data_IF_635310310099
#
_entry.id   IF_635310310099
#
_cell.length_a   1.000
_cell.length_b   1.000
_cell.length_c   1.000
_cell.angle_alpha   90.00
_cell.angle_beta   90.00
_cell.angle_gamma   90.00
#
_symmetry.space_group_name_H-M   'P 1'
#
loop_
_entity.id
_entity.type
_entity.pdbx_description
1 polymer ?
#
# COMPACT_ATOMS: atom_id res chain seq x y z
N UNK A 1 -3.51 17.25 -2.80
CA UNK A 1 -2.75 16.27 -2.78
C UNK A 1 -3.26 15.69 -1.49
N UNK A 2 -2.92 14.05 -1.18
CA UNK A 2 -4.00 13.80 0.18
C UNK A 2 -2.35 14.16 1.22
N UNK A 3 -3.33 14.75 2.40
CA UNK A 3 -2.24 14.35 3.23
C UNK A 3 -2.34 13.19 4.58
N UNK A 4 -1.12 12.98 4.94
CA UNK A 4 -0.77 11.19 5.80
C UNK A 4 -2.25 11.53 6.92
N UNK A 5 -2.75 12.57 7.12
CA UNK A 5 -4.01 12.42 8.16
C UNK A 5 -5.09 12.30 7.64
N UNK A 6 -5.79 12.48 6.28
CA UNK A 6 -6.13 12.38 5.30
C UNK A 6 -6.33 10.44 4.90
N UNK A 7 -4.88 10.11 4.88
CA UNK A 7 -4.63 8.89 3.99
C UNK A 7 -5.14 7.99 5.96
N UNK A 8 -4.51 8.61 7.06
CA UNK A 8 -5.54 7.43 8.17
C UNK A 8 -7.09 7.71 8.30
N UNK A 9 -7.14 8.73 8.19
CA UNK A 9 -8.67 9.29 8.62
C UNK A 9 -9.37 7.95 7.19
N UNK A 10 -8.93 7.86 6.05
CA UNK A 10 -9.23 7.39 4.97
C UNK A 10 -8.95 5.34 5.46
N UNK A 11 -7.88 5.29 5.91
CA UNK A 11 -7.91 3.94 6.57
C UNK A 11 -8.86 3.31 7.72
N UNK A 12 -8.70 4.07 8.94
CA UNK A 12 -9.38 3.90 9.40
C UNK A 12 -10.94 3.37 9.52
N UNK A 13 -11.74 4.19 8.32
CA UNK A 13 -13.08 4.23 8.10
C UNK A 13 -12.88 2.70 7.19
N UNK A 14 -12.28 2.94 6.49
CA UNK A 14 -11.93 1.75 5.27
C UNK A 14 -11.79 0.03 6.53
N UNK A 15 -11.77 0.16 6.81
CA UNK A 15 -11.28 -0.96 8.27
C UNK A 15 -12.82 -1.30 9.48
N UNK A 16 -13.39 -0.05 9.17
CA UNK A 16 -14.60 -0.08 9.66
C UNK A 16 -14.75 0.27 11.83
N UNK A 17 -13.60 0.88 11.95
CA UNK A 17 -13.26 1.64 13.31
C UNK A 17 -14.31 2.26 13.52
N UNK A 18 -15.25 2.04 14.24
CA UNK A 18 -16.03 2.67 14.82
C UNK A 18 -15.86 3.81 16.20
N UNK A 19 -15.12 3.18 17.06
CA UNK A 19 -14.44 3.32 18.57
C UNK A 19 -12.92 3.92 18.26
N UNK A 20 -12.98 4.82 18.03
CA UNK A 20 -11.51 5.28 18.65
C UNK A 20 -10.84 5.16 19.54
N UNK A 21 -11.18 4.87 21.07
CA UNK A 21 -11.09 3.77 22.04
C UNK A 21 -10.08 3.00 21.92
N UNK A 22 -10.95 1.85 21.33
CA UNK A 22 -10.59 0.70 21.01
C UNK A 22 -9.18 0.72 20.61
N UNK A 23 -8.87 1.51 19.16
CA UNK A 23 -7.92 1.54 18.13
C UNK A 23 -6.62 2.58 18.94
N UNK A 24 -7.09 3.14 19.97
CA UNK A 24 -6.18 3.63 20.96
C UNK A 24 -5.74 2.64 22.30
N UNK A 25 -5.84 1.60 22.33
CA UNK A 25 -5.63 0.72 23.06
C UNK A 25 -5.03 -0.14 22.25
N UNK A 26 -5.05 -0.44 20.92
CA UNK A 26 -4.31 -1.67 20.07
C UNK A 26 -2.93 -0.76 19.54
N UNK A 27 -3.05 0.25 19.81
CA UNK A 27 -1.70 1.15 19.40
C UNK A 27 -1.59 1.73 20.24
N UNK A 28 -1.60 1.32 21.66
CA UNK A 28 -0.85 1.65 23.25
C UNK A 28 -0.60 3.06 23.26
N UNK A 29 -1.56 3.67 22.70
CA UNK A 29 -1.35 5.28 22.86
C UNK A 29 -2.80 5.91 23.60
N UNK A 30 -2.95 7.33 23.87
CA UNK A 30 -4.07 8.13 24.40
C UNK A 30 -4.44 8.11 23.06
N UNK A 31 -6.05 8.37 22.90
CA UNK A 31 -7.22 9.05 21.97
C UNK A 31 -6.72 10.50 21.25
N UNK A 32 -6.25 11.33 22.15
CA UNK A 32 -5.80 12.62 22.03
C UNK A 32 -4.54 12.44 20.75
N UNK A 33 -3.53 11.44 20.56
CA UNK A 33 -2.58 11.29 19.50
C UNK A 33 -3.26 10.76 18.43
N UNK A 34 -4.46 9.99 18.51
CA UNK A 34 -4.80 9.51 17.08
C UNK A 34 -5.91 10.85 16.23
N UNK A 35 -6.72 11.54 17.34
CA UNK A 35 -6.85 13.07 16.92
C UNK A 35 -5.68 14.13 16.24
N UNK A 36 -4.69 14.22 16.64
CA UNK A 36 -3.75 14.83 16.41
C UNK A 36 -2.93 14.61 15.37
N UNK A 37 -2.67 12.92 15.07
CA UNK A 37 -2.18 12.38 13.56
C UNK A 37 -3.52 12.65 12.44
N UNK A 38 -4.62 12.29 12.81
CA UNK A 38 -5.52 12.98 12.22
C UNK A 38 -5.44 14.09 10.97
N UNK A 39 -5.16 14.93 12.39
CA UNK A 39 -4.93 16.50 11.66
C UNK A 39 -3.60 16.56 11.31
N UNK A 40 -3.01 15.88 10.65
CA UNK A 40 -1.63 15.83 10.43
C UNK A 40 -0.77 16.74 11.19
N UNK A 41 -0.69 16.17 12.67
CA UNK A 41 0.28 17.05 13.24
C UNK A 41 1.74 15.80 13.66
N UNK A 42 2.53 15.93 14.42
CA UNK A 42 3.85 15.28 14.54
C UNK A 42 3.17 13.69 14.75
N UNK A 43 4.10 12.43 14.26
CA UNK A 43 3.80 11.43 14.82
C UNK A 43 5.46 10.34 14.63
N UNK A 44 5.95 9.76 15.63
CA UNK A 44 7.44 8.93 15.22
C UNK A 44 7.49 7.91 14.27
N UNK A 45 8.58 7.70 13.53
CA UNK A 45 7.82 6.56 13.05
C UNK A 45 7.36 4.96 13.94
N UNK A 46 8.05 4.97 14.94
CA UNK A 46 7.04 3.69 15.55
C UNK A 46 5.92 3.44 15.80
N UNK A 47 5.01 5.02 15.51
CA UNK A 47 3.81 5.07 15.80
C UNK A 47 3.08 4.77 14.19
N UNK A 48 3.84 5.41 13.27
CA UNK A 48 3.55 4.71 12.08
C UNK A 48 3.65 3.10 11.64
N UNK A 49 5.05 2.76 11.91
CA UNK A 49 4.74 1.28 11.85
C UNK A 49 3.51 0.56 12.89
N UNK A 50 3.09 0.99 13.74
CA UNK A 50 2.37 0.42 15.05
C UNK A 50 0.94 0.01 13.99
N UNK A 51 0.75 1.86 13.43
CA UNK A 51 -0.58 2.12 12.73
C UNK A 51 -0.69 0.65 11.95
N UNK A 52 0.61 0.71 11.01
CA UNK A 52 0.60 0.31 9.98
C UNK A 52 -0.03 -1.37 9.74
N UNK A 53 1.13 -1.98 11.26
CA UNK A 53 0.33 -3.57 11.36
C UNK A 53 -0.72 -3.26 11.75
N UNK A 54 -1.39 -2.65 12.67
CA UNK A 54 -2.77 -2.76 12.82
C UNK A 54 -3.76 -2.86 12.61
N UNK A 55 -3.63 -1.78 11.39
CA UNK A 55 -4.37 -1.50 10.32
C UNK A 55 -4.46 -2.46 9.05
N UNK A 56 -3.07 -2.92 9.50
CA UNK A 56 -2.61 -3.95 7.79
C UNK A 56 -2.95 -2.70 6.70
N UNK A 57 -2.20 -1.74 7.08
CA UNK A 57 -1.85 -1.29 5.83
C UNK A 57 -0.17 -0.93 5.42
N UNK A 58 -0.21 -0.33 4.22
CA UNK A 58 1.00 -0.04 3.87
C UNK A 58 1.74 1.32 4.30
N UNK A 59 3.05 0.97 4.94
CA UNK A 59 3.50 2.42 5.66
C UNK A 59 3.91 3.15 4.87
N UNK A 60 4.69 2.85 3.06
CA UNK A 60 4.98 3.56 2.19
C UNK A 60 3.87 4.48 1.58
N UNK A 61 2.32 3.96 1.50
CA UNK A 61 1.47 4.51 1.62
C UNK A 61 0.63 5.71 2.48
N UNK A 62 0.91 5.32 3.89
CA UNK A 62 0.06 5.95 4.81
C UNK A 62 1.31 7.46 5.13
N UNK A 63 2.82 7.56 5.01
CA UNK A 63 3.68 7.85 5.31
C UNK A 63 3.78 8.92 4.08
N UNK A 64 4.68 8.27 2.88
CA UNK A 64 4.97 8.98 1.70
C UNK A 64 3.50 8.96 0.93
N UNK A 65 2.74 8.56 0.98
CA UNK A 65 1.58 8.67 0.30
C UNK A 65 1.88 7.87 -1.81
N UNK A 66 2.49 6.73 -1.30
CA UNK A 66 3.26 6.01 -2.51
C UNK A 66 2.20 5.13 -2.88
N UNK A 67 2.26 4.04 -3.46
CA UNK A 67 1.71 2.93 -3.92
C UNK A 67 -0.10 3.34 -3.58
N UNK A 68 -0.48 2.12 -2.77
CA UNK A 68 -1.89 2.01 -2.39
C UNK A 68 -2.12 1.45 -1.06
N UNK A 69 -3.34 1.31 -0.35
CA UNK A 69 -3.59 1.51 0.85
C UNK A 69 -3.08 -0.31 1.37
N UNK A 70 -3.01 -0.74 0.65
CA UNK A 70 -3.42 -2.83 0.87
C UNK A 70 -2.09 -3.35 -0.37
N UNK A 71 -0.72 -1.93 -1.01
CA UNK A 71 0.31 -2.27 -1.85
C UNK A 71 1.17 -3.18 -1.16
N UNK A 72 0.95 -3.39 0.77
CA UNK A 72 1.84 -4.35 1.22
C UNK A 72 1.05 -5.90 1.27
N UNK A 73 0.04 -6.10 1.06
CA UNK A 73 -0.72 -7.66 0.66
C UNK A 73 -0.55 -7.88 -0.46
N UNK A 74 -0.41 -7.33 -1.66
CA UNK A 74 -0.25 -7.42 -2.77
C UNK A 74 1.51 -8.43 -2.34
N UNK A 75 1.19 -9.71 -2.75
CA UNK A 75 2.36 -10.59 -2.31
C UNK A 75 3.85 -10.29 -2.82
N UNK A 76 4.54 -9.85 -2.73
CA UNK A 76 6.09 -10.12 -2.60
C UNK A 76 5.82 -10.69 -4.09
N UNK A 77 5.97 -10.50 -5.02
CA UNK A 77 6.07 -11.19 -6.61
C UNK A 77 6.66 -12.32 -6.51
N UNK A 78 6.09 -13.39 -6.88
CA UNK A 78 6.19 -14.67 -6.89
C UNK A 78 7.98 -14.58 -7.70
N UNK A 79 8.48 -15.67 -7.22
CA UNK A 79 10.33 -15.52 -7.39
C UNK A 79 10.33 -15.42 -8.81
N UNK A 80 9.07 -15.81 -9.43
CA UNK A 80 9.25 -15.45 -11.16
C UNK A 80 8.74 -14.48 -11.49
N UNK A 81 7.77 -13.91 -11.19
CA UNK A 81 7.28 -12.72 -11.40
C UNK A 81 8.23 -11.79 -11.39
N UNK A 82 9.01 -11.38 -9.78
CA UNK A 82 10.16 -10.78 -9.51
C UNK A 82 11.39 -10.74 -10.55
N UNK A 83 11.44 -11.86 -10.73
CA UNK A 83 12.68 -11.78 -11.82
C UNK A 83 12.30 -11.75 -12.96
N UNK A 84 11.30 -12.05 -13.83
CA UNK A 84 10.31 -11.29 -14.81
C UNK A 84 10.87 -10.07 -14.91
N UNK A 85 9.92 -9.32 -14.09
CA UNK A 85 10.41 -8.31 -13.59
C UNK A 85 11.36 -6.77 -13.48
N UNK A 86 12.37 -7.68 -13.08
CA UNK A 86 14.14 -7.73 -13.07
C UNK A 86 14.48 -7.67 -14.51
N UNK A 87 14.52 -8.27 -15.13
CA UNK A 87 14.83 -8.99 -16.60
C UNK A 87 14.23 -7.75 -17.65
N UNK A 88 12.76 -7.21 -17.34
CA UNK A 88 11.97 -6.34 -18.56
C UNK A 88 12.06 -5.03 -17.71
N UNK A 89 12.87 -4.74 -16.83
CA UNK A 89 13.51 -3.32 -16.46
C UNK A 89 14.64 -2.73 -16.93
N UNK A 90 15.47 -4.15 -17.20
CA UNK A 90 16.75 -3.78 -18.19
C UNK A 90 16.56 -4.03 -19.77
N UNK A 91 15.61 -4.01 -20.18
CA UNK A 91 15.14 -4.13 -22.22
C UNK A 91 14.99 -2.85 -22.37
N UNK A 92 15.34 -2.75 -23.84
CA UNK A 92 15.57 -1.54 -24.47
C UNK A 92 13.76 -1.73 -24.67
N UNK A 93 13.25 -0.62 -24.60
CA UNK A 93 12.24 -0.44 -24.84
C UNK A 93 11.44 -1.05 -26.49
N UNK A 94 11.85 -0.85 -27.16
CA UNK A 94 11.66 -1.94 -28.50
C UNK A 94 11.35 -3.36 -28.66
N UNK A 95 12.46 -3.86 -27.42
CA UNK A 95 12.15 -5.10 -26.99
C UNK A 95 11.11 -5.32 -25.74
N UNK A 96 11.39 -4.61 -24.96
CA UNK A 96 9.37 -4.24 -24.31
C UNK A 96 8.32 -4.49 -24.68
N UNK A 97 8.19 -3.63 -26.12
CA UNK A 97 7.06 -3.57 -26.89
C UNK A 97 6.83 -5.09 -27.69
N UNK A 98 7.87 -5.87 -28.24
CA UNK A 98 7.73 -6.90 -28.76
C UNK A 98 7.54 -7.77 -27.78
N UNK A 99 8.13 -8.02 -26.48
CA UNK A 99 7.35 -8.41 -25.58
C UNK A 99 5.96 -8.59 -25.28
N UNK A 100 5.44 -7.44 -25.30
CA UNK A 100 4.17 -7.07 -24.67
C UNK A 100 3.18 -7.68 -25.56
N UNK A 101 3.24 -7.64 -27.10
CA UNK A 101 2.88 -7.84 -28.24
C UNK A 101 2.71 -9.55 -28.36
N UNK A 102 3.44 -10.17 -27.91
CA UNK A 102 3.65 -11.85 -27.48
C UNK A 102 2.56 -12.24 -26.41
N UNK A 103 3.13 -11.83 -25.04
CA UNK A 103 1.69 -12.14 -24.74
C UNK A 103 0.56 -11.61 -24.45
N UNK A 104 0.36 -10.14 -25.32
CA UNK A 104 -1.25 -10.26 -25.51
C UNK A 104 -1.72 -11.37 -26.50
N UNK A 105 -0.84 -11.99 -27.74
CA UNK A 105 -1.09 -12.45 -28.12
C UNK A 105 -1.34 -14.15 -27.74
N UNK A 106 -0.56 -14.54 -26.90
CA UNK A 106 -0.70 -15.32 -25.97
C UNK A 106 -2.15 -15.69 -25.05
N UNK A 107 -2.53 -14.61 -24.52
CA UNK A 107 -3.52 -14.24 -23.39
C UNK A 107 -4.99 -14.38 -24.53
N UNK A 108 -4.82 -13.84 -25.76
CA UNK A 108 -5.79 -14.29 -26.59
C UNK A 108 -7.14 -15.90 -25.95
N UNK A 109 -8.45 -15.98 -26.05
CA UNK A 109 -9.12 -16.71 -25.60
C UNK A 109 -8.97 -17.71 -26.75
N UNK A 110 -8.48 -18.62 -26.85
CA UNK A 110 -8.98 -19.79 -27.76
C UNK A 110 -9.65 -19.87 -28.32
N UNK A 111 -10.46 -19.64 -29.84
CA UNK A 111 -11.62 -19.44 -30.27
C UNK A 111 -11.99 -20.97 -30.74
N UNK A 112 -13.16 -21.33 -30.23
CA UNK A 112 -13.45 -22.86 -30.41
C UNK A 112 -13.88 -23.49 -31.94
#
# INVERSE_FOLDING_TARGET
MESRGDRLSRAIKGRGISKMMALALDLDVHESAISRWRKNGPMSLENAARISEVLDISLDWLVLGRGQMDSHTIESLASEEFELLRVMRGLRRSATSHLLAFLEDLSQPIEP
#
